data_IF_285980153976
#
_entry.id   IF_285980153976
#
_cell.length_a   1.000
_cell.length_b   1.000
_cell.length_c   1.000
_cell.angle_alpha   90.00
_cell.angle_beta   90.00
_cell.angle_gamma   90.00
#
_symmetry.space_group_name_H-M   'P 1'
#
loop_
_entity.id
_entity.type
_entity.pdbx_description
1 polymer ?
#
# COMPACT_ATOMS: atom_id res chain seq x y z
N UNK A 1 6.43 15.90 15.01
CA UNK A 1 5.03 15.29 15.77
C UNK A 1 4.99 14.21 16.08
N UNK A 2 4.09 14.14 17.77
CA UNK A 2 4.57 12.91 18.11
C UNK A 2 3.15 11.56 17.66
N UNK A 3 3.69 10.53 17.27
CA UNK A 3 2.25 9.69 17.00
C UNK A 3 2.53 8.84 18.02
N UNK A 4 1.17 8.26 18.32
CA UNK A 4 1.43 6.89 19.70
C UNK A 4 0.69 5.89 18.83
N UNK A 5 1.26 4.71 18.39
CA UNK A 5 0.72 3.65 18.22
C UNK A 5 0.20 2.68 18.98
N UNK A 6 -1.22 2.06 18.98
CA UNK A 6 -2.02 1.09 19.38
C UNK A 6 -1.27 0.12 19.89
N UNK A 7 -1.26 -0.46 20.64
CA UNK A 7 -0.03 -2.15 21.42
C UNK A 7 -0.44 -3.41 20.35
N UNK A 8 -1.80 -3.22 20.27
CA UNK A 8 -2.23 -4.29 19.72
C UNK A 8 -2.32 -4.28 17.89
N UNK A 9 -2.42 -3.71 17.33
CA UNK A 9 -1.89 -3.26 16.36
C UNK A 9 -0.66 -3.77 15.54
N UNK A 10 -0.57 -5.44 15.00
CA UNK A 10 0.72 -5.79 14.67
C UNK A 10 1.48 -4.86 13.40
N UNK A 11 0.74 -4.54 12.71
CA UNK A 11 0.85 -3.62 11.66
C UNK A 11 1.71 -2.04 11.98
N UNK A 12 1.59 -1.80 13.08
CA UNK A 12 1.93 -0.76 13.70
C UNK A 12 3.18 -0.70 14.06
N UNK A 13 3.22 -2.16 14.79
CA UNK A 13 5.17 -2.63 15.10
C UNK A 13 5.98 -2.32 14.46
N UNK A 14 6.03 -2.50 13.26
CA UNK A 14 6.82 -2.41 12.81
C UNK A 14 6.89 -1.08 12.03
N UNK A 15 6.47 0.04 11.70
CA UNK A 15 6.42 1.25 11.28
C UNK A 15 7.75 1.93 11.63
N UNK A 16 8.37 1.65 12.99
CA UNK A 16 9.98 2.52 12.83
C UNK A 16 10.45 2.30 12.47
N UNK A 17 10.77 0.96 12.17
CA UNK A 17 11.90 -0.16 11.23
C UNK A 17 11.70 -0.08 9.61
N UNK A 18 10.56 0.43 9.36
CA UNK A 18 10.10 0.99 7.87
C UNK A 18 10.56 2.39 7.79
N UNK A 19 10.39 3.40 8.36
CA UNK A 19 10.51 4.55 8.64
C UNK A 19 12.18 4.94 8.33
N UNK A 20 12.88 4.18 9.55
CA UNK A 20 14.25 3.90 9.57
C UNK A 20 14.52 3.16 8.20
N UNK A 21 14.37 2.08 7.42
CA UNK A 21 14.70 2.21 6.28
C UNK A 21 14.45 2.94 5.01
N UNK A 22 13.58 3.61 5.22
CA UNK A 22 13.39 4.60 3.95
C UNK A 22 14.28 5.70 4.56
N UNK A 23 15.07 5.92 5.65
CA UNK A 23 15.57 7.54 5.73
C UNK A 23 15.35 7.98 5.30
N UNK A 24 14.25 8.79 5.19
CA UNK A 24 13.55 10.26 5.13
C UNK A 24 13.47 10.42 3.19
N UNK A 25 13.82 8.96 2.89
CA UNK A 25 13.38 9.51 0.76
C UNK A 25 11.84 9.07 0.77
N UNK A 26 11.00 9.29 0.12
CA UNK A 26 9.83 9.80 -0.07
C UNK A 26 8.52 9.25 1.12
N UNK A 27 9.40 8.89 2.26
CA UNK A 27 8.91 9.44 3.52
C UNK A 27 9.26 10.51 4.39
N UNK A 28 8.41 10.57 5.41
CA UNK A 28 8.80 10.96 6.75
C UNK A 28 9.58 10.50 7.61
N UNK A 29 10.46 11.37 8.21
CA UNK A 29 11.91 11.45 9.17
C UNK A 29 10.98 10.92 10.27
N UNK A 30 11.74 9.62 10.94
CA UNK A 30 11.49 8.95 12.26
C UNK A 30 12.56 9.90 13.15
N UNK A 31 12.41 10.82 13.85
CA UNK A 31 13.66 11.62 14.84
C UNK A 31 13.64 10.82 16.24
N UNK A 32 12.66 9.99 16.64
CA UNK A 32 13.26 9.56 17.87
C UNK A 32 11.99 8.41 18.09
N UNK A 33 12.33 7.55 18.51
CA UNK A 33 10.93 6.02 19.38
C UNK A 33 11.07 5.79 20.93
N UNK A 34 10.07 5.81 21.53
CA UNK A 34 9.85 5.16 22.36
C UNK A 34 8.90 4.23 22.73
N UNK A 35 8.89 3.14 23.04
CA UNK A 35 8.13 1.86 23.29
C UNK A 35 7.08 2.06 21.78
N UNK A 36 5.79 2.75 22.16
CA UNK A 36 4.68 2.56 20.86
C UNK A 36 4.62 4.21 20.70
N UNK A 37 5.80 5.34 20.93
CA UNK A 37 5.69 6.59 20.60
C UNK A 37 6.45 6.64 19.74
N UNK A 38 5.97 7.61 18.43
CA UNK A 38 7.01 8.05 17.21
C UNK A 38 7.35 9.74 17.75
N UNK A 39 8.72 10.15 17.74
CA UNK A 39 8.71 11.48 17.35
C UNK A 39 9.38 11.35 15.81
N UNK A 40 7.87 12.20 14.80
CA UNK A 40 7.99 11.97 13.33
C UNK A 40 8.68 13.40 12.91
N UNK A 41 8.86 13.12 11.54
CA UNK A 41 8.80 14.63 11.17
C UNK A 41 7.69 15.44 11.24
N UNK A 42 7.40 16.77 11.16
CA UNK A 42 6.22 17.49 10.85
C UNK A 42 6.24 17.89 9.31
N UNK A 43 5.31 17.47 8.46
CA UNK A 43 5.16 17.86 7.17
C UNK A 43 4.44 19.58 7.33
N UNK A 44 4.92 20.60 6.77
CA UNK A 44 4.21 21.91 6.24
C UNK A 44 4.13 21.75 4.77
N UNK A 45 3.26 22.32 4.25
CA UNK A 45 1.97 22.50 4.96
C UNK A 45 1.37 21.41 5.55
N UNK A 46 1.21 20.63 4.44
CA UNK A 46 0.51 18.81 4.97
C UNK A 46 -0.48 19.08 4.48
N UNK A 47 -0.68 19.05 3.88
CA UNK A 47 -1.86 19.43 2.49
C UNK A 47 -1.98 17.69 2.38
N UNK A 48 -3.11 17.01 1.94
CA UNK A 48 -3.54 15.71 2.03
C UNK A 48 -2.77 15.57 0.51
N UNK A 49 -2.28 14.20 -0.38
CA UNK A 49 -2.49 13.87 -1.71
C UNK A 49 -3.90 14.12 -2.32
N UNK A 50 -5.14 13.76 -1.86
CA UNK A 50 -6.32 13.71 -2.11
C UNK A 50 -6.99 15.05 -2.53
N UNK A 51 -6.33 16.15 -1.86
CA UNK A 51 -7.05 17.31 -2.01
C UNK A 51 -6.55 18.05 -3.68
N UNK A 52 -5.34 16.95 -4.06
CA UNK A 52 -4.77 17.05 -5.87
C UNK A 52 -5.82 16.94 -6.64
N UNK A 53 -5.99 17.61 -7.85
CA UNK A 53 -6.39 16.43 -8.73
C UNK A 53 -6.08 14.89 -9.39
N UNK A 54 -7.15 13.76 -9.53
CA UNK A 54 -6.79 13.03 -9.98
C UNK A 54 -5.38 12.94 -10.05
N UNK A 55 -5.25 12.87 -11.25
CA UNK A 55 -3.94 12.85 -12.60
C UNK A 55 -2.98 13.33 -12.01
N UNK A 56 -2.80 14.24 -11.26
CA UNK A 56 -1.47 14.59 -10.45
C UNK A 56 -1.32 13.91 -9.42
N UNK A 57 -2.35 13.69 -8.22
CA UNK A 57 -2.06 12.60 -7.64
C UNK A 57 -1.90 11.30 -7.71
N UNK A 58 -1.82 10.64 -8.83
CA UNK A 58 -1.58 9.53 -9.48
C UNK A 58 0.41 9.75 -9.67
N UNK A 59 0.19 10.83 -10.42
CA UNK A 59 2.02 11.22 -10.67
C UNK A 59 2.67 11.48 -9.35
N UNK A 60 2.28 12.07 -8.51
CA UNK A 60 2.88 12.03 -6.90
C UNK A 60 3.11 10.75 -5.92
N UNK A 61 1.72 9.88 -6.34
CA UNK A 61 2.49 8.62 -5.70
C UNK A 61 2.82 7.68 -6.23
N UNK A 62 3.15 7.94 -7.68
CA UNK A 62 4.39 6.73 -8.42
C UNK A 62 5.76 7.55 -7.72
N UNK A 63 6.15 8.84 -7.85
CA UNK A 63 7.33 9.28 -7.30
C UNK A 63 7.74 9.22 -6.17
N UNK A 64 6.97 9.09 -4.94
CA UNK A 64 6.90 8.54 -3.48
C UNK A 64 7.10 7.11 -3.85
N UNK A 65 6.16 6.12 -4.89
CA UNK A 65 6.93 4.67 -4.14
C UNK A 65 7.90 4.60 -5.22
N UNK A 66 8.85 5.34 -5.80
CA UNK A 66 9.66 4.89 -6.79
C UNK A 66 11.47 4.80 -5.57
N UNK A 67 10.75 6.15 -4.73
CA UNK A 67 11.78 6.91 -3.53
C UNK A 67 11.59 5.42 -2.61
N UNK A 68 10.53 5.17 -2.13
CA UNK A 68 10.33 4.16 -1.21
C UNK A 68 10.58 2.64 -1.20
N UNK A 69 11.15 1.88 -2.73
CA UNK A 69 11.28 0.77 -3.16
C UNK A 69 12.46 0.74 -3.13
N UNK A 70 13.08 0.03 -1.77
CA UNK A 70 14.19 -0.46 -1.94
C UNK A 70 14.63 -2.12 -1.85
N UNK A 71 15.55 -2.74 -1.74
CA UNK A 71 15.83 -3.93 -1.34
C UNK A 71 15.70 -3.75 0.32
N UNK A 72 15.02 -5.27 0.72
CA UNK A 72 15.11 -4.93 2.32
C UNK A 72 16.55 -5.33 3.01
N UNK A 73 17.41 -5.05 3.67
CA UNK A 73 18.48 -5.27 4.57
C UNK A 73 18.28 -6.65 4.91
N UNK A 74 20.05 -7.40 5.08
CA UNK A 74 19.69 -8.89 5.28
C UNK A 74 19.01 -8.71 6.88
N UNK A 75 18.24 -9.91 7.37
CA UNK A 75 18.13 -9.89 8.98
C UNK A 75 17.00 -8.81 9.64
N UNK A 76 15.92 -8.46 8.38
CA UNK A 76 14.89 -7.26 8.63
C UNK A 76 13.73 -8.18 9.01
N UNK A 77 13.61 -6.98 9.69
CA UNK A 77 12.24 -7.90 11.13
C UNK A 77 10.94 -7.79 10.42
N UNK A 78 11.11 -7.37 8.72
CA UNK A 78 9.48 -7.27 7.95
C UNK A 78 8.53 -8.43 7.63
N UNK A 79 7.62 -8.76 7.91
CA UNK A 79 6.95 -9.67 7.52
C UNK A 79 6.81 -10.00 5.73
N UNK A 80 7.02 -11.23 5.15
CA UNK A 80 6.83 -11.14 3.35
C UNK A 80 5.28 -11.12 3.18
N UNK A 81 5.18 -10.73 2.02
CA UNK A 81 3.72 -10.16 1.10
C UNK A 81 3.03 -11.91 0.97
N UNK A 82 4.50 -12.80 0.76
CA UNK A 82 4.02 -14.31 0.97
C UNK A 82 3.66 -14.78 1.56
N UNK A 83 3.89 -14.87 3.15
CA UNK A 83 3.09 -15.40 4.42
C UNK A 83 1.85 -14.74 4.55
N UNK A 84 1.50 -13.46 4.67
CA UNK A 84 0.66 -12.72 4.20
C UNK A 84 -0.38 -12.68 3.38
N UNK A 85 -0.08 -13.13 1.73
CA UNK A 85 -1.02 -14.11 0.92
C UNK A 85 -1.43 -15.19 1.63
N UNK A 86 -0.87 -15.94 1.97
CA UNK A 86 -0.77 -17.49 2.51
C UNK A 86 -2.03 -17.07 3.74
N UNK A 87 -2.00 -16.41 4.58
CA UNK A 87 -2.51 -15.57 5.68
C UNK A 87 -4.00 -15.39 5.40
N UNK A 88 -3.94 -14.60 4.37
CA UNK A 88 -5.17 -13.84 4.08
C UNK A 88 -6.08 -15.08 2.91
N UNK A 89 -5.34 -16.11 2.70
CA UNK A 89 -6.11 -17.22 1.74
C UNK A 89 -6.78 -18.16 3.02
N UNK A 90 -6.39 -18.39 4.09
CA UNK A 90 -6.92 -19.34 5.09
C UNK A 90 -8.04 -18.30 5.53
N UNK A 91 -7.97 -16.97 5.69
CA UNK A 91 -8.55 -15.95 6.41
C UNK A 91 -10.26 -16.49 5.08
N UNK A 92 -10.33 -16.32 3.65
CA UNK A 92 -11.07 -15.91 2.66
C UNK A 92 -11.91 -17.68 2.48
N UNK A 93 -11.36 -18.61 2.46
CA UNK A 93 -11.76 -19.64 2.72
C UNK A 93 -13.00 -19.79 3.77
N UNK A 94 -12.82 -18.99 4.83
CA UNK A 94 -13.83 -19.45 6.20
C UNK A 94 -15.50 -18.35 5.35
N UNK A 95 -14.68 -17.24 4.37
CA UNK A 95 -16.17 -16.48 3.99
C UNK A 95 -16.90 -16.96 2.88
N UNK A 96 -18.32 -16.58 2.69
CA UNK A 96 -19.09 -17.33 1.80
C UNK A 96 -18.53 -16.94 0.63
N UNK A 97 -18.52 -18.26 0.05
CA UNK A 97 -18.50 -18.10 -1.80
C UNK A 97 -19.17 -17.57 -2.53
N UNK A 98 -18.56 -16.44 -2.76
CA UNK A 98 -18.75 -15.43 -3.34
C UNK A 98 -17.80 -15.23 -5.01
N UNK A 99 -18.07 -15.03 -6.44
CA UNK A 99 -17.31 -14.81 -7.52
C UNK A 99 -15.85 -14.18 -6.69
N UNK A 100 -16.38 -12.86 -6.79
CA UNK A 100 -15.21 -12.04 -6.39
C UNK A 100 -14.26 -12.25 -5.19
N UNK A 101 -14.91 -13.34 -4.02
CA UNK A 101 -13.91 -13.95 -3.03
C UNK A 101 -13.01 -14.89 -3.91
N UNK A 102 -13.61 -15.67 -4.47
CA UNK A 102 -13.06 -17.22 -5.66
C UNK A 102 -11.94 -16.45 -5.96
N UNK A 103 -12.63 -15.34 -6.84
CA UNK A 103 -11.21 -14.95 -7.30
C UNK A 103 -9.82 -14.00 -6.72
N UNK A 104 -10.27 -13.54 -5.76
CA UNK A 104 -9.67 -13.09 -4.88
C UNK A 104 -8.48 -13.86 -4.09
N UNK A 105 -9.09 -15.52 -4.33
CA UNK A 105 -8.05 -16.56 -3.92
C UNK A 105 -7.14 -16.80 -4.59
N UNK A 106 -7.94 -17.26 -5.65
CA UNK A 106 -7.03 -17.53 -6.91
C UNK A 106 -5.84 -16.75 -7.43
N UNK A 107 -6.03 -15.05 -6.93
CA UNK A 107 -4.64 -13.92 -7.15
C UNK A 107 -4.31 -14.49 -6.27
N UNK A 108 -4.27 -14.37 -5.13
CA UNK A 108 -3.48 -14.87 -3.57
C UNK A 108 -2.75 -16.17 -3.99
N UNK A 109 -3.41 -17.30 -4.12
CA UNK A 109 -2.56 -18.59 -4.30
C UNK A 109 -1.32 -18.34 -5.61
N UNK A 110 -1.79 -17.68 -7.22
CA UNK A 110 -0.75 -17.33 -7.69
C UNK A 110 0.02 -16.42 -7.46
N UNK A 111 -0.03 -15.58 -7.04
CA UNK A 111 0.90 -14.30 -7.03
C UNK A 111 1.56 -14.17 -5.73
N UNK A 112 1.05 -14.83 -4.88
CA UNK A 112 2.29 -15.00 -3.74
C UNK A 112 3.35 -15.78 -3.60
N UNK A 113 2.92 -16.87 -4.21
CA UNK A 113 4.90 -17.60 -4.42
C UNK A 113 5.40 -17.60 -5.92
N UNK A 114 5.00 -16.44 -6.81
CA UNK A 114 5.59 -16.25 -7.86
C UNK A 114 6.50 -14.88 -7.93
N UNK A 115 6.30 -14.18 -6.87
CA UNK A 115 6.82 -12.84 -6.87
C UNK A 115 8.20 -12.56 -7.48
N UNK A 116 8.18 -11.46 -7.96
CA UNK A 116 9.82 -10.98 -8.93
C UNK A 116 10.32 -10.34 -7.51
N UNK A 117 11.02 -8.90 -8.15
CA UNK A 117 11.92 -8.49 -7.18
C UNK A 117 11.44 -8.04 -6.17
N UNK A 118 11.86 -7.92 -5.08
CA UNK A 118 11.29 -7.92 -3.58
C UNK A 118 12.17 -6.82 -2.97
N UNK A 119 11.09 -5.39 -2.35
CA UNK A 119 11.30 -4.58 -1.76
C UNK A 119 10.80 -4.47 -0.58
N UNK A 120 11.10 -3.15 0.85
CA UNK A 120 10.08 -2.97 1.65
C UNK A 120 8.89 -2.14 1.01
N UNK A 121 7.79 -2.53 1.05
CA UNK A 121 6.59 -1.81 0.29
C UNK A 121 6.29 -1.07 1.67
N UNK A 122 5.05 -0.19 1.23
CA UNK A 122 4.45 0.90 2.53
C UNK A 122 2.75 -0.34 2.66
N UNK A 123 2.20 -0.95 1.64
CA UNK A 123 0.48 -1.54 1.56
C UNK A 123 0.11 -0.55 1.79
N UNK A 124 -0.20 1.16 2.51
CA UNK A 124 -1.12 1.14 2.67
C UNK A 124 -1.13 2.90 1.95
N UNK A 125 -0.32 3.15 1.11
CA UNK A 125 -0.21 4.08 -0.03
C UNK A 125 -1.47 4.49 -0.49
N UNK A 126 -1.97 5.49 0.09
CA UNK A 126 -3.29 6.14 -0.52
C UNK A 126 -3.32 7.32 -0.04
N UNK A 127 -4.34 8.07 -0.59
CA UNK A 127 -4.45 10.14 -0.55
C UNK A 127 -3.87 10.40 0.78
N UNK A 128 -4.66 9.78 1.94
CA UNK A 128 -4.63 10.05 3.16
C UNK A 128 -3.01 9.91 3.95
N UNK A 129 -2.20 8.93 2.94
CA UNK A 129 -1.20 8.91 3.81
C UNK A 129 0.20 9.01 2.65
N UNK A 130 -0.10 10.66 2.14
CA UNK A 130 0.79 10.91 1.36
C UNK A 130 0.76 12.27 1.65
N UNK A 131 1.36 13.03 2.29
CA UNK A 131 1.59 15.03 2.68
C UNK A 131 2.68 15.51 1.92
N UNK A 132 2.06 17.02 1.49
CA UNK A 132 2.58 17.77 1.29
C UNK A 132 4.00 18.13 2.34
N UNK A 133 5.10 18.85 2.21
CA UNK A 133 6.32 19.05 2.82
C UNK A 133 7.02 20.16 2.01
N UNK A 134 7.64 20.58 3.18
CA UNK A 134 8.43 21.77 2.59
C UNK A 134 9.95 20.96 1.79
N UNK A 135 9.65 19.79 1.43
CA UNK A 135 10.90 18.73 1.45
C UNK A 135 10.32 17.70 0.00
N UNK A 136 8.93 18.66 -0.37
CA UNK A 136 8.16 17.00 -1.81
C UNK A 136 7.10 16.78 -1.17
N UNK A 137 6.42 15.93 -1.65
CA UNK A 137 5.09 14.51 -0.84
C UNK A 137 5.97 13.63 -0.40
N UNK A 138 5.57 13.34 0.99
CA UNK A 138 5.66 12.33 1.92
C UNK A 138 5.09 11.30 2.07
N UNK A 139 5.27 10.04 2.28
CA UNK A 139 4.72 9.40 2.74
C UNK A 139 4.74 8.97 4.28
N UNK A 140 3.71 8.86 5.24
CA UNK A 140 3.21 8.27 6.60
C UNK A 140 2.83 7.40 6.48
N UNK A 141 2.71 6.99 8.15
CA UNK A 141 1.93 5.31 8.35
C UNK A 141 2.11 4.35 7.63
N UNK A 142 3.20 4.12 7.11
CA UNK A 142 3.68 2.45 6.68
C UNK A 142 3.16 1.27 7.50
N UNK A 143 2.89 0.55 6.97
CA UNK A 143 2.14 -1.02 7.64
C UNK A 143 3.00 -1.76 6.52
N UNK A 144 4.62 -2.33 7.40
CA UNK A 144 5.67 -2.48 5.98
C UNK A 144 5.28 -4.18 6.05
N UNK A 145 5.52 -4.21 4.29
CA UNK A 145 5.60 -6.11 4.22
C UNK A 145 7.04 -5.81 2.87
N UNK A 146 7.94 -7.34 3.33
CA UNK A 146 8.33 -7.51 1.96
C UNK A 146 7.70 -8.09 1.28
N UNK A 147 8.23 -7.85 -0.14
CA UNK A 147 7.33 -7.91 -1.08
C UNK A 147 7.23 -7.38 -2.94
N UNK A 148 6.56 -8.02 -3.80
CA UNK A 148 7.00 -7.17 -5.16
C UNK A 148 6.12 -5.59 -5.22
N UNK A 149 6.96 -5.09 -6.12
CA UNK A 149 5.86 -3.29 -6.04
C UNK A 149 4.53 -3.27 -6.71
N UNK A 150 4.16 -3.88 -6.90
CA UNK A 150 2.84 -4.62 -8.20
C UNK A 150 1.68 -4.41 -7.19
N UNK A 151 2.12 -5.24 -5.85
CA UNK A 151 1.26 -5.27 -4.46
C UNK A 151 1.28 -3.93 -3.82
N UNK A 152 2.20 -2.90 -4.16
CA UNK A 152 2.37 -1.55 -3.16
C UNK A 152 1.24 -0.60 -3.54
N UNK A 153 0.60 -0.67 -4.75
CA UNK A 153 0.01 0.32 -5.36
C UNK A 153 -1.64 -0.03 -5.56
N UNK A 154 -1.55 -1.56 -4.42
CA UNK A 154 -3.38 -2.03 -4.36
C UNK A 154 -4.24 -0.65 -3.13
N UNK A 155 -3.56 -0.36 -2.68
CA UNK A 155 -4.34 0.71 -2.07
C UNK A 155 -4.68 2.17 -2.73
N UNK A 156 -3.57 2.46 -3.81
CA UNK A 156 -3.76 3.95 -4.68
C UNK A 156 -4.93 3.36 -5.32
N UNK A 157 -4.85 2.17 -6.27
CA UNK A 157 -5.91 1.47 -7.26
C UNK A 157 -7.41 1.46 -6.64
N UNK A 158 -8.00 0.94 -5.56
CA UNK A 158 -8.55 1.14 -4.64
C UNK A 158 -9.37 2.43 -3.89
N UNK A 159 -8.28 3.60 -4.11
CA UNK A 159 -8.97 4.82 -3.07
C UNK A 159 -9.98 5.30 -3.74
N UNK A 160 -11.34 5.28 -3.31
CA UNK A 160 -11.93 6.21 -3.95
C UNK A 160 -12.31 7.41 -3.50
N UNK A 161 -11.69 7.93 -2.97
CA UNK A 161 -11.95 9.47 -2.15
C UNK A 161 -11.80 10.62 -3.69
N UNK A 162 -11.18 10.18 -4.43
CA UNK A 162 -10.45 11.10 -5.46
C UNK A 162 -11.90 11.30 -6.40
N UNK A 163 -12.84 10.62 -6.43
CA UNK A 163 -14.08 10.02 -7.58
C UNK A 163 -14.43 9.08 -7.67
N UNK A 164 -15.74 9.12 -7.85
CA UNK A 164 -16.50 7.53 -7.51
C UNK A 164 -16.78 7.38 -9.22
N UNK A 165 -16.10 6.51 -9.69
CA UNK A 165 -16.08 6.28 -10.81
C UNK A 165 -15.80 4.99 -10.96
N UNK A 166 -16.58 3.91 -11.59
CA UNK A 166 -16.49 2.57 -11.66
C UNK A 166 -14.99 1.78 -12.29
N UNK A 167 -14.52 3.06 -13.57
CA UNK A 167 -13.91 2.89 -14.06
C UNK A 167 -12.34 3.10 -14.02
N UNK A 168 -12.48 3.95 -12.54
CA UNK A 168 -11.09 4.81 -11.89
C UNK A 168 -10.23 3.45 -11.68
N UNK A 169 -10.16 2.38 -11.29
CA UNK A 169 -9.08 1.14 -10.49
C UNK A 169 -8.91 0.75 -12.04
N UNK A 170 -9.46 0.64 -12.61
CA UNK A 170 -8.69 0.54 -14.16
C UNK A 170 -7.69 1.32 -14.81
N UNK A 171 -8.20 2.49 -14.95
CA UNK A 171 -7.71 3.72 -15.52
C UNK A 171 -6.45 3.77 -14.53
N UNK A 172 -6.12 3.49 -13.06
CA UNK A 172 -5.07 3.94 -12.58
C UNK A 172 -4.09 2.38 -12.51
N UNK A 173 -4.77 0.87 -12.86
CA UNK A 173 -3.86 0.31 -13.49
C UNK A 173 -3.24 0.43 -14.49
N UNK A 174 -3.97 1.37 -15.90
CA UNK A 174 -3.00 1.50 -17.12
C UNK A 174 -1.92 2.72 -16.45
N UNK A 175 -2.21 3.29 -15.94
CA UNK A 175 -1.81 4.68 -15.71
C UNK A 175 -0.30 4.48 -14.84
N UNK A 176 -0.39 3.36 -13.88
CA UNK A 176 1.31 2.83 -13.46
C UNK A 176 1.42 1.69 -13.76
N UNK A 177 0.99 1.20 -14.67
CA UNK A 177 1.97 0.04 -15.45
C UNK A 177 2.63 0.94 -16.70
N UNK A 178 2.22 1.93 -17.03
CA UNK A 178 3.20 2.51 -18.29
C UNK A 178 3.80 3.50 -17.65
N UNK A 179 3.53 4.36 -16.37
CA UNK A 179 4.45 5.32 -15.70
C UNK A 179 5.71 4.40 -14.94
N UNK A 180 5.43 2.97 -14.30
CA UNK A 180 6.35 2.28 -13.47
C UNK A 180 7.10 1.31 -14.19
N UNK A 181 6.29 0.89 -15.54
CA UNK A 181 7.21 -0.20 -16.55
C UNK A 181 6.22 -1.76 -15.31
N UNK A 182 5.42 -1.24 -14.71
CA UNK A 182 5.07 -2.81 -14.08
C UNK A 182 3.78 -3.60 -14.70
N UNK A 183 4.19 -4.79 -14.31
CA UNK A 183 3.13 -6.36 -14.52
C UNK A 183 1.50 -5.53 -14.33
N UNK A 184 0.91 -4.94 -15.77
CA UNK A 184 -0.97 -4.70 -15.34
C UNK A 184 -1.38 -5.86 -14.93
N UNK A 185 -1.45 -6.71 -14.91
CA UNK A 185 -2.28 -8.14 -14.87
C UNK A 185 -1.95 -8.63 -13.26
N UNK A 186 -0.45 -8.62 -12.99
CA UNK A 186 -0.22 -8.80 -11.47
C UNK A 186 -0.54 -7.63 -10.94
N UNK A 187 -0.61 -6.09 -10.66
CA UNK A 187 -1.09 -5.01 -10.48
C UNK A 187 -2.70 -5.25 -9.85
N UNK A 188 -3.17 -5.84 -11.14
CA UNK A 188 -5.16 -5.80 -10.95
C UNK A 188 -5.17 -6.83 -10.09
N UNK A 189 -4.66 -7.96 -10.26
CA UNK A 189 -4.34 -9.29 -9.27
C UNK A 189 -4.73 -9.06 -8.16
N UNK A 190 -3.12 -7.81 -7.42
CA UNK A 190 -3.10 -7.96 -6.02
C UNK A 190 -4.12 -6.76 -5.57
N UNK A 191 -4.93 -5.54 -6.51
CA UNK A 191 -5.70 -4.90 -6.28
C UNK A 191 -6.91 -5.65 -5.59
N UNK A 192 -7.41 -6.62 -6.76
CA UNK A 192 -8.73 -7.14 -6.68
C UNK A 192 -8.44 -8.07 -5.35
N UNK A 193 -7.15 -8.60 -4.65
CA UNK A 193 -7.01 -9.60 -3.81
C UNK A 193 -7.22 -9.12 -2.62
N UNK A 194 -6.04 -7.50 -2.24
CA UNK A 194 -6.04 -6.97 -0.94
C UNK A 194 -7.76 -5.91 -0.41
N UNK A 195 -8.47 -6.04 -2.24
CA UNK A 195 -9.49 -5.05 -1.49
C UNK A 195 -10.40 -6.26 -0.73
N UNK A 196 -10.28 -7.40 -1.22
CA UNK A 196 -11.18 -8.08 -0.46
C UNK A 196 -10.70 -9.11 1.02
N UNK A 197 -9.11 -9.02 0.86
CA UNK A 197 -8.67 -9.37 2.13
C UNK A 197 -8.78 -8.58 3.43
N UNK A 198 -8.82 -7.52 3.33
CA UNK A 198 -8.61 -6.21 3.85
C UNK A 198 -9.69 -5.56 4.50
N UNK A 199 -10.83 -6.27 4.14
CA UNK A 199 -12.55 -6.41 4.83
C UNK A 199 -13.11 -4.90 4.34
N UNK A 200 -12.62 -4.31 3.53
CA UNK A 200 -13.13 -2.78 3.28
C UNK A 200 -14.21 -1.92 3.14
N UNK A 201 -15.46 -3.50 3.08
CA UNK A 201 -16.71 -2.88 2.91
C UNK A 201 -16.98 -3.17 1.69
N UNK A 202 -18.18 -2.04 1.43
CA UNK A 202 -18.90 -2.07 -0.08
C UNK A 202 -17.98 -1.33 -1.41
N UNK A 203 -17.44 -0.23 -0.66
CA UNK A 203 -16.56 0.43 -1.94
C UNK A 203 -15.17 0.07 -1.94
N UNK A 204 -14.34 -1.58 -0.86
CA UNK A 204 -13.38 -2.24 -1.20
C UNK A 204 -14.14 -3.30 -2.76
N UNK A 205 -15.57 -3.64 -2.27
CA UNK A 205 -15.87 -4.80 -2.81
C UNK A 205 -15.96 -4.32 -4.57
N UNK A 206 -17.04 -3.14 -4.66
CA UNK A 206 -17.30 -2.45 -5.95
C UNK A 206 -16.02 -2.33 -6.59
N UNK A 207 -14.86 -1.40 -6.38
CA UNK A 207 -13.25 -1.60 -6.96
C UNK A 207 -13.08 -3.03 -7.24
N UNK A 208 -13.16 -3.76 -6.52
CA UNK A 208 -12.53 -5.46 -7.04
C UNK A 208 -13.83 -5.81 -7.99
N UNK A 209 -14.70 -5.61 -7.86
CA UNK A 209 -15.64 -6.12 -9.05
C UNK A 209 -15.04 -5.33 -9.92
N UNK A 210 -15.04 -3.91 -10.37
CA UNK A 210 -14.46 -2.90 -11.78
C UNK A 210 -13.28 -3.55 -11.78
N UNK A 211 -12.90 -4.15 -11.46
CA UNK A 211 -11.08 -5.11 -12.02
C UNK A 211 -11.35 -6.72 -12.26
N UNK A 212 -12.15 -7.03 -12.63
CA UNK A 212 -12.64 -8.48 -12.35
C UNK A 212 -13.51 -8.26 -14.00
#
# INVERSE_FOLDING_TARGET
>A
MLKVNPPWEIECEQEPDALEHYAGRGAVRLLDREDSMLLLERCRPGTWLWELPEHEANAVAADVLEQLWRSPAAGHPFRTLEDEAAHWVSQLERAPAEPVVTAAIGFLQELGPTQGEQVVLHQDLQGSNVLASERGWLAVDPKPLVGEREFDLASMIRDRRFAFDERLPKRRVDFYSAELGLDRDRMRGWAVAHAIAWNGGEAMLASARALL
#
